data_IF_107155651545
#
_entry.id   IF_107155651545
#
_cell.length_a   1.000
_cell.length_b   1.000
_cell.length_c   1.000
_cell.angle_alpha   90.00
_cell.angle_beta   90.00
_cell.angle_gamma   90.00
#
_symmetry.space_group_name_H-M   'P 1'
#
loop_
_entity.id
_entity.type
_entity.pdbx_description
1 polymer ?
#
# COMPACT_ATOMS: atom_id res chain seq x y z
N UNK A 1 -12.44 2.38 27.68
CA UNK A 1 -11.14 1.41 27.12
C UNK A 1 -11.54 1.00 25.77
N UNK A 2 -12.42 0.40 24.70
CA UNK A 2 -12.45 0.29 23.77
C UNK A 2 -12.40 0.65 23.07
N UNK A 3 -11.93 2.45 22.80
CA UNK A 3 -11.26 3.10 21.57
C UNK A 3 -9.41 2.46 21.26
N UNK A 4 -8.87 2.47 22.58
CA UNK A 4 -7.50 1.76 22.06
C UNK A 4 -7.22 0.62 20.94
N UNK A 5 -8.52 -0.41 21.55
CA UNK A 5 -8.52 -2.13 20.93
C UNK A 5 -8.53 -1.68 19.40
N UNK A 6 -9.17 -1.04 18.92
CA UNK A 6 -9.41 -0.67 17.53
C UNK A 6 -7.92 -0.21 16.46
N UNK A 7 -7.37 0.60 17.34
CA UNK A 7 -6.11 1.74 17.25
C UNK A 7 -5.09 0.13 17.14
N UNK A 8 -4.97 -0.50 18.39
CA UNK A 8 -4.36 -1.66 18.03
C UNK A 8 -4.80 -2.96 16.98
N UNK A 9 -5.82 -3.37 16.63
CA UNK A 9 -6.17 -3.99 15.53
C UNK A 9 -6.24 -3.45 14.51
N UNK A 10 -5.92 -2.27 13.79
CA UNK A 10 -5.38 -1.74 12.75
C UNK A 10 -3.69 -2.25 12.52
N UNK A 11 -3.18 -1.26 13.97
CA UNK A 11 -1.85 -1.67 14.03
C UNK A 11 -1.42 -2.89 14.18
N UNK A 12 -2.19 -4.11 14.68
CA UNK A 12 -2.31 -5.62 14.60
C UNK A 12 -2.33 -5.89 13.42
N UNK A 13 -3.60 -5.77 12.56
CA UNK A 13 -3.75 -6.27 11.43
C UNK A 13 -2.95 -5.74 10.19
N UNK A 14 -1.55 -4.80 9.78
CA UNK A 14 -0.57 -3.97 9.67
C UNK A 14 0.51 -4.89 10.00
N UNK A 15 0.61 -5.18 11.34
CA UNK A 15 1.38 -5.39 12.35
C UNK A 15 1.34 -7.21 12.01
N UNK A 16 -0.15 -7.70 11.82
CA UNK A 16 -0.15 -9.23 10.89
C UNK A 16 0.23 -9.52 9.95
N UNK A 17 -0.17 -8.29 8.77
CA UNK A 17 0.00 -8.88 7.31
C UNK A 17 1.79 -8.68 7.51
N UNK A 18 2.25 -7.88 7.87
CA UNK A 18 3.82 -7.75 8.03
C UNK A 18 4.18 -8.97 9.14
N UNK A 19 3.79 -9.66 10.16
CA UNK A 19 3.67 -10.54 10.84
C UNK A 19 3.53 -12.19 9.94
N UNK A 20 2.53 -12.01 8.89
CA UNK A 20 1.92 -13.29 8.06
C UNK A 20 2.89 -13.20 6.82
N UNK A 21 3.76 -11.93 6.61
CA UNK A 21 4.88 -12.14 5.67
C UNK A 21 5.79 -12.64 6.49
N UNK A 22 6.11 -12.14 7.76
CA UNK A 22 7.35 -12.75 8.69
C UNK A 22 7.20 -14.12 9.12
N UNK A 23 6.09 -14.72 9.39
CA UNK A 23 5.96 -16.32 10.66
C UNK A 23 6.44 -17.16 9.25
N UNK A 24 5.85 -17.16 7.93
CA UNK A 24 6.67 -17.48 6.82
C UNK A 24 8.75 -17.10 7.10
N UNK A 25 9.13 -16.23 7.86
CA UNK A 25 10.43 -16.21 8.15
C UNK A 25 10.21 -17.31 8.78
N UNK A 26 10.00 -17.69 10.25
CA UNK A 26 10.18 -18.98 10.90
C UNK A 26 9.98 -20.00 10.72
N UNK A 27 9.62 -20.76 9.26
CA UNK A 27 9.50 -21.66 9.09
C UNK A 27 10.76 -22.36 8.34
N UNK A 28 11.37 -21.79 7.88
CA UNK A 28 12.35 -22.08 7.09
C UNK A 28 13.36 -22.06 7.78
N UNK A 29 13.94 -22.68 8.77
CA UNK A 29 15.07 -23.29 9.33
C UNK A 29 16.42 -23.76 8.72
N UNK A 30 16.38 -22.78 7.29
CA UNK A 30 17.70 -22.70 6.79
C UNK A 30 18.89 -21.77 7.08
N UNK A 31 19.89 -22.31 8.17
CA UNK A 31 20.53 -21.40 8.87
C UNK A 31 21.64 -20.89 7.82
N UNK A 32 21.75 -21.54 6.70
CA UNK A 32 22.36 -21.36 5.58
C UNK A 32 22.27 -19.81 4.91
N UNK A 33 21.30 -19.37 4.58
CA UNK A 33 21.13 -17.84 3.77
C UNK A 33 22.01 -16.89 3.80
N UNK A 34 22.12 -16.83 4.74
CA UNK A 34 22.63 -15.19 5.03
C UNK A 34 23.56 -15.36 6.47
N UNK A 35 23.95 -16.41 7.35
CA UNK A 35 24.92 -16.40 7.37
C UNK A 35 26.45 -16.77 6.92
N UNK A 36 26.17 -17.33 5.57
CA UNK A 36 27.09 -18.06 4.47
C UNK A 36 28.04 -16.61 5.07
N UNK A 37 29.90 -16.80 5.25
CA UNK A 37 30.60 -16.70 5.84
C UNK A 37 31.14 -15.48 4.16
N UNK A 38 30.89 -16.58 3.02
CA UNK A 38 31.23 -15.80 2.22
C UNK A 38 30.53 -14.38 1.59
N UNK A 39 29.58 -13.79 2.85
CA UNK A 39 28.77 -12.61 1.98
C UNK A 39 29.26 -12.02 3.22
N UNK A 40 30.11 -12.37 4.60
CA UNK A 40 30.79 -11.24 5.69
C UNK A 40 32.08 -10.97 4.90
N UNK A 41 32.78 -11.79 4.04
CA UNK A 41 33.98 -11.48 4.39
C UNK A 41 34.06 -10.75 2.82
N UNK A 42 33.32 -10.14 2.26
CA UNK A 42 33.62 -9.49 0.54
C UNK A 42 33.78 -7.77 0.73
N UNK A 43 33.56 -6.97 1.83
CA UNK A 43 33.30 -5.71 2.25
C UNK A 43 34.90 -5.20 2.78
N UNK A 44 35.78 -6.41 3.01
CA UNK A 44 37.45 -5.94 3.77
C UNK A 44 38.04 -5.83 2.71
N UNK A 45 38.73 -4.85 2.29
CA UNK A 45 39.89 -4.40 1.41
C UNK A 45 40.58 -4.77 2.02
N UNK A 46 41.70 -5.93 1.58
CA UNK A 46 43.10 -6.97 2.36
C UNK A 46 42.91 -7.74 2.86
N UNK A 47 41.69 -8.78 3.05
CA UNK A 47 42.20 -10.26 3.71
C UNK A 47 41.70 -11.32 2.13
N UNK A 48 43.52 -11.11 1.82
CA UNK A 48 43.78 -12.55 1.30
C UNK A 48 43.64 -13.46 2.26
N UNK A 49 43.16 -14.49 1.83
CA UNK A 49 42.58 -15.86 2.56
C UNK A 49 44.29 -16.18 2.54
N UNK A 50 44.96 -17.19 3.74
CA UNK A 50 45.65 -17.64 3.58
C UNK A 50 45.57 -19.14 3.17
N UNK A 51 46.33 -19.28 1.76
CA UNK A 51 46.65 -20.98 0.98
C UNK A 51 47.01 -22.31 2.83
N UNK A 52 45.61 -22.47 2.46
CA UNK A 52 45.58 -23.79 3.71
C UNK A 52 45.11 -24.67 2.55
N UNK A 53 46.00 -25.55 1.75
CA UNK A 53 46.03 -26.40 1.08
C UNK A 53 45.46 -27.77 2.05
N UNK A 54 44.15 -28.02 2.27
CA UNK A 54 44.27 -29.24 2.69
C UNK A 54 43.81 -30.18 1.22
N UNK A 55 44.29 -31.83 1.47
CA UNK A 55 44.44 -32.35 0.35
C UNK A 55 43.27 -33.01 0.21
N UNK A 56 41.93 -32.65 -1.17
CA UNK A 56 40.36 -33.23 -1.13
C UNK A 56 40.81 -34.26 -1.64
N UNK A 57 40.68 -35.21 -0.58
CA UNK A 57 39.86 -36.92 -1.13
C UNK A 57 38.95 -36.95 -2.06
N UNK A 58 39.14 -37.33 -3.03
CA UNK A 58 38.12 -37.16 -4.35
C UNK A 58 37.33 -37.79 -4.16
N UNK A 59 35.97 -37.13 -4.22
CA UNK A 59 34.70 -37.30 -4.21
C UNK A 59 34.11 -37.34 -5.42
N UNK A 60 33.60 -39.11 -5.67
CA UNK A 60 32.96 -38.82 -7.27
C UNK A 60 32.21 -37.72 -7.56
N UNK A 61 31.81 -37.39 -8.73
CA UNK A 61 30.72 -36.50 -8.95
C UNK A 61 29.60 -37.14 -8.87
N UNK A 62 28.62 -36.48 -8.22
CA UNK A 62 27.52 -36.89 -8.43
C UNK A 62 27.08 -37.47 -9.62
N UNK A 63 25.76 -38.69 -9.66
CA UNK A 63 25.21 -39.05 -10.83
C UNK A 63 24.59 -38.18 -11.17
N UNK A 64 24.70 -37.97 -12.99
CA UNK A 64 23.45 -37.07 -13.33
C UNK A 64 22.34 -37.25 -12.97
N UNK A 65 21.31 -35.92 -12.57
CA UNK A 65 20.12 -36.15 -12.43
C UNK A 65 19.50 -36.62 -13.65
N UNK A 66 19.06 -37.72 -13.34
CA UNK A 66 18.33 -38.33 -13.95
C UNK A 66 16.63 -37.99 -14.56
N UNK A 67 16.63 -37.07 -15.55
CA UNK A 67 14.94 -37.01 -15.36
C UNK A 67 13.69 -37.83 -15.30
N UNK A 68 13.32 -37.20 -13.57
CA UNK A 68 12.41 -38.19 -13.15
C UNK A 68 11.29 -38.20 -14.08
N UNK A 69 10.75 -38.89 -14.55
CA UNK A 69 9.50 -38.69 -15.30
C UNK A 69 8.32 -38.30 -14.52
N UNK A 70 7.98 -38.47 -13.41
CA UNK A 70 6.91 -38.79 -12.74
C UNK A 70 7.19 -37.21 -11.89
N UNK A 71 7.91 -36.21 -11.84
CA UNK A 71 8.17 -34.97 -11.09
C UNK A 71 7.40 -33.91 -12.16
N UNK A 72 6.23 -34.34 -12.20
CA UNK A 72 4.96 -33.55 -12.39
C UNK A 72 5.38 -32.44 -12.05
N UNK A 73 5.86 -31.40 -12.03
CA UNK A 73 5.85 -29.92 -11.55
C UNK A 73 4.07 -29.51 -11.72
N UNK A 74 3.49 -29.68 -10.36
CA UNK A 74 1.95 -29.16 -10.45
C UNK A 74 2.06 -27.59 -9.97
N UNK A 75 3.27 -27.11 -10.31
CA UNK A 75 3.12 -25.56 -10.40
C UNK A 75 2.19 -25.11 -11.16
N UNK A 76 0.82 -24.33 -11.15
CA UNK A 76 0.26 -23.73 -12.02
C UNK A 76 0.71 -22.78 -12.73
N UNK A 77 -0.24 -23.09 -14.03
CA UNK A 77 0.54 -22.59 -15.40
C UNK A 77 1.31 -20.99 -15.17
N UNK A 78 0.74 -20.67 -14.63
CA UNK A 78 0.97 -18.79 -14.44
C UNK A 78 1.90 -18.41 -13.33
N UNK A 79 2.37 -20.16 -12.74
CA UNK A 79 4.02 -19.52 -11.98
C UNK A 79 5.00 -20.02 -12.73
N UNK A 80 5.03 -20.68 -13.98
CA UNK A 80 5.92 -21.61 -14.48
C UNK A 80 6.66 -20.29 -15.37
N UNK A 81 6.20 -18.93 -15.74
CA UNK A 81 6.95 -17.75 -16.10
C UNK A 81 7.27 -18.19 -17.36
N UNK A 82 6.10 -18.80 -18.54
CA UNK A 82 6.72 -19.44 -20.13
C UNK A 82 6.97 -18.01 -20.28
N UNK A 83 8.20 -17.63 -21.02
CA UNK A 83 8.78 -16.47 -21.84
C UNK A 83 7.94 -16.80 -23.19
N UNK A 84 7.10 -17.62 -23.46
CA UNK A 84 6.50 -17.82 -24.62
C UNK A 84 5.07 -16.52 -25.35
N UNK A 85 5.03 -15.74 -24.43
CA UNK A 85 4.12 -14.87 -23.96
C UNK A 85 4.40 -13.54 -23.95
N UNK A 86 5.44 -12.87 -23.93
CA UNK A 86 6.12 -11.89 -24.20
C UNK A 86 6.32 -11.57 -25.59
N UNK A 87 5.50 -11.63 -26.36
CA UNK A 87 5.88 -10.91 -27.84
C UNK A 87 6.57 -9.63 -27.01
N UNK A 88 7.83 -9.39 -27.73
CA UNK A 88 8.23 -7.88 -27.45
C UNK A 88 7.51 -6.90 -28.36
N UNK A 89 6.42 -6.04 -27.45
CA UNK A 89 5.88 -4.82 -28.15
C UNK A 89 7.03 -3.83 -27.65
N UNK A 90 7.90 -3.14 -28.65
CA UNK A 90 8.48 -2.55 -29.00
C UNK A 90 7.59 -0.93 -28.83
N UNK A 91 6.66 -0.80 -27.71
CA UNK A 91 6.56 0.87 -27.59
C UNK A 91 7.20 2.16 -27.33
N UNK A 92 8.01 2.51 -28.34
CA UNK A 92 8.48 3.60 -28.62
C UNK A 92 7.34 4.44 -27.87
N UNK A 93 8.11 5.23 -27.08
CA UNK A 93 7.66 7.25 -26.36
C UNK A 93 6.96 7.60 -27.45
N UNK A 94 5.39 7.66 -27.14
CA UNK A 94 5.06 8.61 -28.15
C UNK A 94 3.93 9.42 -26.85
N UNK A 95 5.24 9.97 -26.44
CA UNK A 95 5.07 11.22 -25.74
C UNK A 95 4.98 13.02 -26.62
N UNK A 96 4.15 12.86 -27.06
CA UNK A 96 3.41 14.13 -28.02
C UNK A 96 1.98 14.26 -28.79
N UNK A 97 0.95 14.23 -27.94
CA UNK A 97 -0.10 14.62 -28.14
C UNK A 97 -0.45 15.79 -27.13
N UNK A 98 -0.06 16.89 -27.86
CA UNK A 98 -0.06 18.04 -26.87
C UNK A 98 -2.05 18.58 -26.45
N UNK A 99 -1.45 19.07 -25.46
CA UNK A 99 -2.69 19.50 -24.75
C UNK A 99 -3.20 20.84 -25.27
N UNK A 100 -3.60 20.75 -26.08
CA UNK A 100 -4.50 21.86 -26.92
C UNK A 100 -5.79 23.17 -26.20
N UNK A 101 -5.36 24.15 -25.65
CA UNK A 101 -6.16 24.83 -24.79
C UNK A 101 -7.66 24.92 -25.09
N UNK A 102 -8.19 24.73 -24.22
CA UNK A 102 -9.80 24.79 -24.31
C UNK A 102 -10.40 25.91 -25.53
N UNK A 103 -10.49 25.65 -26.63
CA UNK A 103 -11.55 25.96 -27.37
C UNK A 103 -13.26 26.82 -26.91
N UNK A 104 -13.37 27.58 -27.02
CA UNK A 104 -14.82 28.05 -26.16
C UNK A 104 -15.91 26.93 -27.24
N UNK A 105 -16.87 26.48 -26.76
CA UNK A 105 -17.78 25.59 -27.11
C UNK A 105 -19.00 27.30 -27.38
N UNK A 106 -18.94 27.64 -29.09
CA UNK A 106 -20.28 27.84 -29.48
C UNK A 106 -21.25 26.80 -29.32
N UNK A 107 -22.09 27.54 -28.62
CA UNK A 107 -23.91 26.84 -28.77
C UNK A 107 -24.43 26.53 -29.93
N UNK A 108 -24.33 25.39 -30.81
CA UNK A 108 -24.52 24.99 -32.02
C UNK A 108 -26.11 24.15 -31.36
N UNK A 109 -27.16 24.12 -32.25
CA UNK A 109 -28.04 23.94 -31.94
C UNK A 109 -28.04 22.19 -32.35
N UNK A 110 -29.22 21.84 -31.42
CA UNK A 110 -29.07 20.47 -30.51
C UNK A 110 -29.26 19.41 -32.15
N UNK A 111 -28.59 18.47 -32.13
CA UNK A 111 -28.47 17.49 -33.51
C UNK A 111 -29.68 16.62 -32.96
N UNK A 112 -30.48 16.62 -34.18
CA UNK A 112 -31.74 15.86 -34.18
C UNK A 112 -31.53 13.97 -34.28
N UNK A 113 -32.37 13.77 -33.70
CA UNK A 113 -32.01 11.88 -33.09
C UNK A 113 -32.29 11.87 -34.37
N UNK A 114 -31.32 11.10 -35.01
CA UNK A 114 -31.56 10.60 -36.62
C UNK A 114 -30.46 8.96 -36.08
N UNK A 115 -31.27 8.00 -35.71
CA UNK A 115 -31.29 6.52 -34.71
C UNK A 115 -30.41 6.15 -36.32
N UNK A 116 -29.31 6.58 -36.37
CA UNK A 116 -28.31 5.71 -37.24
C UNK A 116 -27.87 4.81 -36.49
N UNK A 117 -27.94 3.34 -36.86
CA UNK A 117 -27.37 2.18 -36.34
C UNK A 117 -26.22 2.05 -35.65
N UNK A 118 -25.61 2.65 -34.69
CA UNK A 118 -24.33 3.03 -34.42
C UNK A 118 -23.22 1.73 -34.09
N UNK A 119 -22.66 1.68 -34.45
CA UNK A 119 -21.68 0.62 -34.57
C UNK A 119 -21.15 1.01 -32.81
N UNK A 120 -21.66 0.08 -32.03
CA UNK A 120 -21.51 0.08 -30.39
C UNK A 120 -19.56 -0.22 -30.64
N UNK A 121 -19.09 0.49 -30.33
CA UNK A 121 -17.75 0.33 -30.45
C UNK A 121 -17.60 -0.72 -29.62
N UNK A 122 -16.61 -1.81 -30.62
CA UNK A 122 -16.72 -3.72 -30.02
C UNK A 122 -16.20 -3.89 -28.41
N UNK A 123 -16.05 -3.87 -27.49
CA UNK A 123 -15.61 -4.16 -26.40
C UNK A 123 -13.84 -4.63 -26.25
N UNK A 124 -13.29 -3.42 -25.80
CA UNK A 124 -11.93 -3.22 -26.25
C UNK A 124 -11.26 -4.66 -26.22
N UNK A 125 -10.83 -4.90 -26.33
CA UNK A 125 -9.28 -6.14 -26.47
C UNK A 125 -8.97 -6.70 -25.02
N UNK A 126 -8.59 -5.08 -24.47
CA UNK A 126 -7.72 -5.09 -23.59
C UNK A 126 -8.85 -5.25 -21.89
N UNK A 127 -10.08 -5.15 -22.31
CA UNK A 127 -10.70 -4.64 -21.29
C UNK A 127 -10.95 -6.72 -20.79
N UNK A 128 -10.94 -7.19 -21.76
CA UNK A 128 -11.33 -8.57 -21.44
C UNK A 128 -10.27 -9.65 -20.83
N UNK A 129 -9.10 -8.75 -20.99
CA UNK A 129 -8.14 -9.78 -20.70
C UNK A 129 -8.18 -10.24 -18.54
N UNK A 130 -7.80 -9.02 -18.46
CA UNK A 130 -7.95 -9.14 -17.01
C UNK A 130 -9.26 -9.83 -16.33
N UNK A 131 -10.54 -9.53 -16.93
CA UNK A 131 -11.64 -10.50 -16.53
C UNK A 131 -11.26 -12.18 -16.73
N UNK A 132 -11.00 -12.46 -17.77
CA UNK A 132 -10.13 -13.99 -18.17
C UNK A 132 -9.63 -13.95 -17.31
N UNK A 133 -8.71 -13.52 -16.77
CA UNK A 133 -7.43 -14.38 -15.51
C UNK A 133 -8.26 -14.16 -14.55
N UNK A 134 -9.12 -13.65 -14.01
CA UNK A 134 -9.74 -13.95 -13.01
C UNK A 134 -10.61 -14.83 -12.64
N UNK A 135 -11.57 -15.02 -14.13
CA UNK A 135 -12.20 -16.41 -14.04
C UNK A 135 -11.38 -17.88 -14.67
N UNK A 136 -10.11 -17.48 -14.99
CA UNK A 136 -9.03 -19.14 -14.78
C UNK A 136 -9.08 -19.04 -13.79
N UNK A 137 -8.48 -18.43 -12.86
CA UNK A 137 -8.03 -18.34 -11.42
C UNK A 137 -9.26 -19.13 -10.98
N UNK A 138 -10.82 -18.81 -11.02
CA UNK A 138 -11.55 -19.27 -10.71
C UNK A 138 -11.54 -20.84 -11.13
N UNK A 139 -11.60 -20.83 -12.28
CA UNK A 139 -11.66 -22.29 -12.79
C UNK A 139 -10.30 -23.26 -12.32
N UNK A 140 -9.66 -22.88 -12.11
CA UNK A 140 -8.61 -23.78 -11.71
C UNK A 140 -8.86 -24.59 -10.02
N UNK A 141 -9.26 -24.36 -9.76
CA UNK A 141 -10.52 -25.51 -8.80
C UNK A 141 -11.15 -24.96 -8.01
N UNK A 142 -11.72 -25.45 -6.78
CA UNK A 142 -12.43 -25.14 -5.55
C UNK A 142 -11.82 -24.83 -4.83
N UNK A 143 -10.07 -25.43 -3.95
CA UNK A 143 -9.84 -24.22 -3.56
C UNK A 143 -9.33 -22.82 -3.65
N UNK A 144 -9.09 -22.58 -4.85
CA UNK A 144 -8.72 -21.13 -5.25
C UNK A 144 -9.80 -20.16 -5.32
N UNK A 145 -11.25 -20.43 -5.81
CA UNK A 145 -12.10 -19.87 -5.24
C UNK A 145 -12.77 -19.67 -3.21
N UNK A 146 -12.31 -20.92 -3.11
CA UNK A 146 -12.50 -20.46 -1.32
C UNK A 146 -11.87 -19.72 -1.13
N UNK A 147 -10.32 -19.58 -1.21
CA UNK A 147 -9.26 -18.47 -1.25
C UNK A 147 -9.50 -16.99 -1.96
N UNK A 148 -10.29 -17.32 -3.02
CA UNK A 148 -10.54 -15.63 -3.67
C UNK A 148 -11.52 -15.50 -2.86
N UNK A 149 -12.58 -16.04 -2.26
CA UNK A 149 -13.94 -15.35 -1.71
C UNK A 149 -13.48 -14.89 -0.18
N UNK A 150 -12.51 -15.88 0.61
CA UNK A 150 -12.04 -15.62 1.50
C UNK A 150 -11.47 -14.60 1.66
N UNK A 151 -10.73 -14.18 0.66
CA UNK A 151 -10.17 -12.48 0.93
C UNK A 151 -10.82 -11.40 0.34
N UNK A 152 -11.74 -11.72 -0.91
CA UNK A 152 -12.77 -10.78 -1.15
C UNK A 152 -13.70 -10.45 0.74
N UNK A 153 -14.02 -11.78 1.30
CA UNK A 153 -14.50 -11.43 2.64
C UNK A 153 -13.29 -10.50 3.51
N UNK A 154 -12.12 -10.60 3.22
CA UNK A 154 -11.07 -10.19 4.68
C UNK A 154 -11.29 -8.44 3.75
N UNK A 155 -11.55 -8.54 2.80
CA UNK A 155 -11.47 -7.06 2.15
C UNK A 155 -12.79 -6.11 2.01
N UNK A 156 -14.21 -7.07 2.63
CA UNK A 156 -15.31 -6.77 2.68
C UNK A 156 -15.12 -6.08 4.48
N UNK A 157 -14.62 -7.31 5.02
CA UNK A 157 -14.51 -6.85 6.11
C UNK A 157 -13.73 -5.46 7.00
N UNK A 158 -12.51 -5.21 6.47
CA UNK A 158 -11.63 -4.37 6.13
C UNK A 158 -12.80 -2.91 5.98
N UNK A 159 -13.04 -3.41 5.22
CA UNK A 159 -14.17 -1.87 4.35
C UNK A 159 -15.21 -1.59 5.25
N UNK A 160 -15.79 -2.61 5.89
CA UNK A 160 -16.79 -2.82 7.10
C UNK A 160 -16.25 -1.97 8.36
N UNK A 161 -15.38 -2.50 8.86
CA UNK A 161 -14.45 -1.39 10.34
C UNK A 161 -13.85 -0.19 9.51
N UNK A 162 -13.81 -0.02 8.55
CA UNK A 162 -13.45 1.46 8.37
C UNK A 162 -14.67 2.46 8.21
N UNK A 163 -16.03 1.62 7.86
CA UNK A 163 -17.12 2.65 7.55
C UNK A 163 -17.59 2.65 9.18
N UNK A 164 -17.35 1.59 9.85
CA UNK A 164 -17.97 1.72 11.35
C UNK A 164 -17.09 2.81 12.21
N UNK A 165 -15.89 2.59 11.79
CA UNK A 165 -14.98 3.66 12.52
C UNK A 165 -15.72 5.76 12.34
N UNK A 166 -15.96 5.32 10.88
CA UNK A 166 -16.10 6.54 10.20
C UNK A 166 -17.56 7.05 10.75
N UNK A 167 -18.38 6.10 10.81
CA UNK A 167 -20.21 6.32 11.39
C UNK A 167 -20.69 5.96 12.76
N UNK A 168 -19.99 5.06 13.22
CA UNK A 168 -20.55 4.66 14.78
C UNK A 168 -19.63 4.63 15.65
N UNK A 169 -18.45 4.92 15.63
CA UNK A 169 -17.25 4.93 16.45
C UNK A 169 -17.20 3.60 17.53
N UNK A 170 -18.11 2.38 16.28
CA UNK A 170 -17.93 1.28 17.15
C UNK A 170 -17.73 0.32 16.07
N UNK A 171 -15.66 0.16 15.63
CA UNK A 171 -15.47 -0.15 14.82
C UNK A 171 -15.68 -2.43 14.17
N UNK A 172 -16.02 -2.83 15.69
CA UNK A 172 -16.35 -3.99 15.84
C UNK A 172 -17.50 -4.67 14.95
N UNK A 173 -18.67 -3.30 15.05
CA UNK A 173 -19.96 -4.24 15.49
C UNK A 173 -20.21 -4.44 13.80
N UNK A 174 -19.30 -3.76 12.40
CA UNK A 174 -20.00 -4.45 10.79
C UNK A 174 -18.52 -4.57 10.48
N UNK A 175 -17.61 -5.04 10.95
CA UNK A 175 -16.35 -5.97 10.75
C UNK A 175 -17.18 -7.20 10.38
N UNK A 176 -18.17 -8.22 10.86
CA UNK A 176 -18.43 -9.65 10.58
C UNK A 176 -19.18 -9.33 9.22
N UNK A 177 -20.36 -7.98 9.45
CA UNK A 177 -21.01 -7.65 8.44
C UNK A 177 -20.75 -7.12 7.26
N UNK A 178 -19.57 -6.64 6.93
CA UNK A 178 -18.47 -6.37 5.95
C UNK A 178 -17.67 -7.78 5.40
N UNK A 179 -17.47 -8.47 6.10
CA UNK A 179 -16.96 -9.71 6.00
C UNK A 179 -17.92 -10.42 4.60
N UNK A 180 -19.64 -10.78 5.53
CA UNK A 180 -20.33 -11.68 4.77
C UNK A 180 -20.83 -10.52 3.47
N UNK A 181 -20.77 -9.62 3.31
CA UNK A 181 -20.91 -8.96 2.46
C UNK A 181 -20.26 -8.97 1.02
N UNK A 182 -18.43 -8.86 1.53
CA UNK A 182 -17.60 -8.87 0.90
C UNK A 182 -17.15 -10.40 -0.09
N UNK A 183 -17.76 -11.78 0.98
CA UNK A 183 -18.29 -12.80 0.33
C UNK A 183 -19.34 -12.73 -0.41
N UNK A 184 -20.78 -12.56 -0.22
CA UNK A 184 -21.92 -12.41 -1.01
C UNK A 184 -21.61 -11.67 -2.43
N UNK A 185 -20.75 -10.62 -2.19
CA UNK A 185 -20.62 -9.60 -3.89
C UNK A 185 -19.67 -10.47 -4.91
N UNK A 186 -18.99 -10.89 -3.88
CA UNK A 186 -17.82 -11.73 -4.69
C UNK A 186 -18.63 -13.11 -5.14
N UNK A 187 -19.46 -13.68 -4.73
CA UNK A 187 -20.00 -14.49 -5.50
C UNK A 187 -21.22 -13.99 -6.85
N UNK A 188 -21.84 -12.99 -6.04
CA UNK A 188 -22.34 -12.85 -7.32
C UNK A 188 -21.58 -11.85 -8.48
N UNK A 189 -21.78 -12.91 -9.59
CA UNK A 189 -20.89 -12.90 -10.92
C UNK A 189 -21.37 -11.77 -12.15
N UNK A 190 -22.16 -11.34 -12.06
CA UNK A 190 -23.02 -10.20 -12.87
C UNK A 190 -22.96 -8.96 -11.88
N UNK A 191 -22.34 -8.57 -11.25
CA UNK A 191 -22.19 -7.10 -11.19
C UNK A 191 -20.73 -6.94 -11.04
N UNK A 192 -20.39 -5.61 -11.80
CA UNK A 192 -19.30 -4.47 -11.78
C UNK A 192 -18.51 -4.46 -10.72
N UNK A 193 -19.28 -4.37 -9.39
CA UNK A 193 -19.36 -4.41 -7.44
C UNK A 193 -18.24 -5.58 -7.60
N UNK A 194 -19.22 -7.33 -7.85
CA UNK A 194 -18.64 -8.16 -7.49
C UNK A 194 -17.02 -8.50 -8.52
N UNK A 195 -16.41 -7.52 -9.73
CA UNK A 195 -15.81 -7.84 -10.70
C UNK A 195 -14.84 -7.14 -10.24
N UNK A 196 -15.10 -5.81 -9.68
CA UNK A 196 -14.11 -5.32 -8.89
C UNK A 196 -13.22 -5.95 -7.57
N UNK A 197 -13.90 -7.10 -6.79
CA UNK A 197 -13.68 -7.09 -5.54
C UNK A 197 -13.10 -8.27 -6.05
N UNK A 198 -13.64 -9.44 -6.83
CA UNK A 198 -13.06 -10.57 -6.93
C UNK A 198 -11.60 -9.74 -8.05
N UNK A 199 -11.25 -8.72 -8.87
CA UNK A 199 -9.93 -8.35 -9.00
C UNK A 199 -9.19 -7.98 -7.91
N UNK A 200 -9.47 -7.38 -7.00
CA UNK A 200 -9.19 -6.56 -5.77
C UNK A 200 -8.48 -8.04 -4.94
N UNK A 201 -9.33 -8.77 -4.81
CA UNK A 201 -9.10 -9.57 -4.11
C UNK A 201 -7.92 -10.81 -4.67
N UNK A 202 -7.48 -10.85 -5.95
CA UNK A 202 -7.05 -11.58 -7.26
C UNK A 202 -5.54 -11.13 -6.61
N UNK A 203 -5.50 -9.20 -6.95
CA UNK A 203 -4.37 -8.24 -7.06
C UNK A 203 -3.60 -8.77 -5.53
N UNK A 204 -4.33 -8.84 -4.25
CA UNK A 204 -3.79 -9.09 -3.19
C UNK A 204 -3.16 -10.56 -2.99
N UNK A 205 -3.38 -11.35 -3.21
CA UNK A 205 -3.12 -12.46 -3.94
C UNK A 205 -1.74 -12.84 -4.31
N UNK A 206 -2.06 -12.42 -5.62
CA UNK A 206 -0.69 -12.68 -6.73
C UNK A 206 0.58 -11.51 -5.80
N UNK A 207 -0.18 -10.13 -5.16
CA UNK A 207 1.20 -9.40 -4.35
C UNK A 207 2.00 -9.94 -3.47
N UNK A 208 0.67 -11.10 -2.57
CA UNK A 208 1.44 -11.49 -1.46
C UNK A 208 2.12 -13.11 -1.72
N UNK A 209 1.61 -13.57 -2.66
CA UNK A 209 2.69 -14.26 -3.54
C UNK A 209 4.01 -14.16 -4.22
N UNK A 210 4.05 -13.27 -5.24
CA UNK A 210 5.02 -12.34 -5.83
C UNK A 210 5.75 -11.40 -4.60
N UNK A 211 5.29 -11.03 -3.60
CA UNK A 211 6.09 -10.38 -2.63
C UNK A 211 7.24 -10.82 -1.93
N UNK A 212 6.94 -12.43 -1.75
CA UNK A 212 8.21 -13.61 -1.56
C UNK A 212 9.20 -13.14 -2.59
N UNK A 213 9.85 -12.56 -3.76
CA UNK A 213 11.09 -12.62 -4.78
C UNK A 213 11.85 -11.63 -3.59
N UNK A 214 11.19 -10.46 -3.20
CA UNK A 214 11.83 -8.98 -2.23
C UNK A 214 12.59 -9.78 -0.92
N UNK A 215 11.62 -10.80 -0.39
CA UNK A 215 12.22 -11.26 0.88
C UNK A 215 13.44 -11.64 1.39
N UNK A 216 14.46 -11.86 0.63
CA UNK A 216 15.58 -11.66 0.53
C UNK A 216 16.28 -10.16 0.25
N UNK A 217 16.18 -9.89 -1.06
CA UNK A 217 16.47 -8.38 -1.16
C UNK A 217 16.52 -6.96 0.11
N UNK A 218 15.30 -7.34 0.74
CA UNK A 218 15.26 -6.54 1.79
C UNK A 218 15.03 -7.12 2.79
N UNK A 219 16.33 -7.61 4.07
CA UNK A 219 16.05 -8.40 5.51
C UNK A 219 15.69 -7.46 6.20
N UNK A 220 14.75 -7.00 6.58
CA UNK A 220 13.86 -5.96 7.41
C UNK A 220 14.44 -6.54 8.80
N UNK A 221 14.01 -7.75 9.08
CA UNK A 221 13.62 -8.65 10.71
C UNK A 221 15.58 -8.36 10.66
N UNK A 222 16.50 -9.11 10.05
CA UNK A 222 17.66 -8.74 10.19
C UNK A 222 18.25 -7.18 10.37
N UNK A 223 17.47 -6.31 9.87
CA UNK A 223 17.92 -4.92 10.30
C UNK A 223 17.12 -4.52 11.81
N UNK A 224 16.23 -4.97 12.10
CA UNK A 224 15.58 -4.72 13.19
C UNK A 224 15.83 -5.33 14.03
N UNK A 225 16.75 -6.20 14.03
CA UNK A 225 17.76 -7.20 15.07
C UNK A 225 18.37 -6.68 15.65
N UNK A 226 19.43 -5.60 14.15
CA UNK A 226 20.16 -5.00 14.37
C UNK A 226 20.25 -3.59 15.35
N UNK A 227 19.18 -3.20 15.50
CA UNK A 227 18.62 -1.91 16.20
C UNK A 227 18.45 -2.60 17.27
N UNK A 228 18.33 -3.37 18.20
CA UNK A 228 17.84 -3.93 19.45
C UNK A 228 18.90 -4.55 20.07
N UNK A 229 19.49 -5.67 19.49
CA UNK A 229 20.57 -6.24 19.92
C UNK A 229 21.79 -6.89 18.97
N UNK A 230 22.22 -6.87 17.89
CA UNK A 230 23.08 -7.05 17.05
C UNK A 230 23.83 -6.15 16.19
N UNK A 231 25.16 -6.99 15.80
CA UNK A 231 25.92 -5.79 15.02
C UNK A 231 25.23 -5.00 13.82
N UNK A 232 25.75 -4.04 13.62
CA UNK A 232 25.31 -3.36 12.43
C UNK A 232 25.34 -4.11 11.15
N UNK A 233 24.50 -3.81 10.72
CA UNK A 233 24.28 -4.49 9.18
C UNK A 233 24.54 -3.30 8.39
N UNK A 234 25.20 -2.78 7.10
CA UNK A 234 25.05 -1.52 7.00
C UNK A 234 23.46 -1.46 5.32
N UNK A 235 23.07 -0.70 5.15
CA UNK A 235 21.95 -1.32 4.02
C UNK A 235 22.00 0.21 3.33
N UNK A 236 22.53 0.54 2.29
CA UNK A 236 22.51 -0.85 1.35
C UNK A 236 23.70 -1.35 1.67
N UNK A 237 24.23 -2.90 1.35
CA UNK A 237 25.42 -3.18 1.41
C UNK A 237 26.27 -3.18 0.64
N UNK A 238 27.34 -2.83 1.55
CA UNK A 238 29.08 -2.73 0.66
C UNK A 238 29.32 -1.44 0.43
N UNK A 239 28.42 -0.06 1.02
CA UNK A 239 28.48 0.96 0.89
C UNK A 239 28.45 1.83 2.74
N UNK A 240 29.26 2.32 3.35
CA UNK A 240 29.26 3.04 4.72
C UNK A 240 28.36 4.11 4.73
N UNK A 241 28.36 5.11 2.98
CA UNK A 241 27.76 6.15 3.21
C UNK A 241 26.58 5.53 1.99
N UNK A 242 25.20 5.62 2.28
CA UNK A 242 24.37 5.71 1.78
C UNK A 242 23.99 6.41 -0.26
N UNK A 243 23.98 7.82 0.19
CA UNK A 243 24.33 8.26 -0.57
C UNK A 243 25.29 8.42 -1.78
N UNK A 244 26.40 7.09 -1.68
CA UNK A 244 27.55 7.16 -2.63
C UNK A 244 27.20 6.33 -3.08
N UNK A 245 26.26 5.15 -3.00
CA UNK A 245 25.65 3.90 -3.19
C UNK A 245 25.62 3.68 -4.91
N UNK A 246 26.65 3.02 -5.63
CA UNK A 246 26.71 2.31 -7.10
C UNK A 246 25.89 1.37 -6.86
N UNK A 247 24.38 1.21 -7.60
CA UNK A 247 24.18 -0.05 -7.72
C UNK A 247 25.06 -0.89 -8.71
N UNK A 248 25.37 -2.34 -7.84
CA UNK A 248 26.27 -3.42 -8.57
C UNK A 248 25.65 -3.57 -9.66
N UNK A 249 26.24 -3.86 -11.37
CA UNK A 249 25.93 -4.28 -12.46
C UNK A 249 25.60 -5.86 -11.73
N UNK A 250 24.45 -6.40 -12.19
CA UNK A 250 24.27 -8.04 -12.42
C UNK A 250 25.29 -8.96 -12.45
N UNK A 251 25.90 -9.31 -11.71
CA UNK A 251 26.67 -10.53 -12.09
C UNK A 251 26.25 -11.58 -12.47
N UNK A 252 26.38 -12.30 -13.85
CA UNK A 252 25.94 -13.32 -14.18
C UNK A 252 25.36 -14.75 -13.22
N UNK A 253 24.25 -14.47 -13.46
CA UNK A 253 23.34 -15.59 -12.65
C UNK A 253 23.31 -14.67 -10.73
N UNK A 254 23.38 -13.69 -10.76
CA UNK A 254 22.39 -13.40 -9.32
C UNK A 254 21.09 -12.71 -10.49
N UNK A 255 19.78 -13.33 -9.88
CA UNK A 255 18.53 -13.02 -10.17
C UNK A 255 18.43 -10.97 -9.35
N UNK A 256 18.60 -10.28 -10.47
CA UNK A 256 18.65 -8.73 -10.24
C UNK A 256 19.37 -8.16 -8.88
N UNK A 257 20.03 -7.54 -8.69
CA UNK A 257 20.77 -6.88 -7.97
C UNK A 257 20.07 -5.75 -7.30
N UNK A 258 20.08 -5.69 -5.98
CA UNK A 258 18.85 -4.74 -5.18
C UNK A 258 19.32 -3.54 -5.76
N UNK A 259 18.36 -3.30 -6.37
CA UNK A 259 18.45 -1.84 -6.99
C UNK A 259 18.10 -1.17 -6.26
N UNK A 260 19.02 -0.42 -5.35
CA UNK A 260 19.22 0.73 -4.11
C UNK A 260 18.68 2.35 -4.45
N UNK A 261 17.74 2.78 -3.82
CA UNK A 261 18.07 4.10 -4.73
C UNK A 261 17.60 5.16 -3.17
N UNK A 262 18.51 5.90 -2.99
CA UNK A 262 18.48 6.67 -1.29
C UNK A 262 17.18 7.68 -1.66
N UNK A 263 17.16 8.23 -2.73
CA UNK A 263 16.08 9.29 -2.54
C UNK A 263 14.57 8.68 -2.72
N UNK A 264 14.55 7.39 -3.63
CA UNK A 264 13.24 6.06 -2.98
C UNK A 264 13.18 5.68 -1.91
N UNK A 265 13.90 4.95 -1.19
CA UNK A 265 14.08 5.24 0.22
C UNK A 265 13.50 6.22 0.95
N UNK A 266 14.26 7.59 0.77
CA UNK A 266 13.59 8.84 1.50
C UNK A 266 12.63 9.07 1.76
N UNK A 267 12.18 8.87 0.43
CA UNK A 267 10.92 9.64 -0.25
C UNK A 267 9.28 8.21 0.57
N UNK A 268 9.64 7.25 0.21
CA UNK A 268 8.70 6.00 1.33
C UNK A 268 8.73 5.99 2.79
N UNK A 269 9.94 6.85 3.83
CA UNK A 269 9.99 6.69 4.91
C UNK A 269 9.52 8.00 5.13
N UNK A 270 9.49 8.96 4.07
CA UNK A 270 8.36 10.64 4.38
C UNK A 270 7.33 9.86 4.95
N UNK A 271 6.89 9.56 3.41
CA UNK A 271 5.06 9.79 3.52
C UNK A 271 4.66 8.41 4.82
N UNK A 272 5.37 7.35 4.74
CA UNK A 272 5.32 5.91 5.89
C UNK A 272 5.24 6.55 7.35
N UNK A 273 6.46 7.71 7.30
CA UNK A 273 6.45 8.22 8.77
C UNK A 273 5.29 9.93 8.58
N UNK A 274 4.48 10.24 7.71
CA UNK A 274 3.73 11.29 7.76
C UNK A 274 2.24 10.58 7.93
N UNK A 275 1.71 9.12 7.32
CA UNK A 275 1.23 8.45 7.91
C UNK A 275 1.09 8.12 9.31
N UNK A 276 2.48 7.37 9.78
CA UNK A 276 2.03 7.00 10.86
C UNK A 276 2.06 8.13 12.18
N UNK A 277 2.62 9.42 11.82
CA UNK A 277 2.25 10.67 12.70
C UNK A 277 0.74 11.08 12.75
N UNK A 278 0.12 10.97 11.38
CA UNK A 278 -1.13 11.59 11.48
C UNK A 278 -2.04 9.82 12.39
N UNK A 279 -1.61 8.72 12.07
CA UNK A 279 -2.35 7.80 13.14
C UNK A 279 -1.90 7.59 14.55
N UNK A 280 -0.77 7.84 15.04
CA UNK A 280 -0.27 8.54 16.27
C UNK A 280 -1.46 9.11 16.77
N UNK A 281 -1.68 10.36 16.24
CA UNK A 281 -2.36 11.76 16.40
C UNK A 281 -3.66 11.22 16.38
N UNK A 282 -4.46 10.24 15.88
CA UNK A 282 -5.49 9.32 15.83
C UNK A 282 -5.88 8.83 16.97
N UNK A 283 -4.64 8.33 17.55
CA UNK A 283 -4.27 6.87 18.62
C UNK A 283 -4.56 7.78 19.79
N UNK A 284 -3.27 8.51 20.09
CA UNK A 284 -3.07 9.47 21.61
C UNK A 284 -4.76 9.78 21.93
N UNK A 285 -5.46 10.56 21.10
CA UNK A 285 -6.03 11.56 20.99
C UNK A 285 -5.35 12.71 22.14
N UNK A 286 -4.15 13.03 21.78
CA UNK A 286 -3.55 13.91 22.28
C UNK A 286 -4.16 15.49 21.72
N UNK A 287 -5.01 15.96 22.39
CA UNK A 287 -6.08 17.45 22.43
C UNK A 287 -4.94 18.38 22.15
N UNK A 288 -3.47 18.84 22.04
CA UNK A 288 -2.53 19.45 21.90
C UNK A 288 -1.93 19.67 21.13
N UNK A 289 -2.23 18.35 20.22
CA UNK A 289 -1.22 19.06 18.87
C UNK A 289 -2.27 18.29 17.63
N UNK A 290 -2.67 19.21 16.75
CA UNK A 290 -3.49 19.10 15.71
C UNK A 290 -2.86 17.97 14.54
N UNK A 291 -3.95 17.25 14.08
CA UNK A 291 -3.16 16.06 13.05
C UNK A 291 -1.76 15.72 12.09
N UNK A 292 -2.31 17.32 11.56
CA UNK A 292 -1.18 17.40 10.63
C UNK A 292 -0.41 18.01 11.31
N UNK A 293 0.60 18.82 12.33
CA UNK A 293 1.23 18.57 13.02
C UNK A 293 2.15 17.37 13.32
N UNK A 294 1.39 16.25 13.72
CA UNK A 294 1.92 15.36 14.47
C UNK A 294 2.16 14.08 12.77
N UNK A 295 1.63 14.70 11.62
CA UNK A 295 1.66 14.24 10.39
C UNK A 295 3.39 14.93 10.02
N UNK A 296 3.77 15.76 9.60
CA UNK A 296 4.92 16.41 9.86
C UNK A 296 6.00 16.42 10.69
N UNK A 297 5.74 16.33 12.12
CA UNK A 297 6.51 16.07 13.12
C UNK A 297 7.19 14.19 12.82
N UNK A 298 6.49 13.36 12.12
CA UNK A 298 6.20 11.80 11.60
C UNK A 298 6.99 12.04 10.25
N UNK A 299 6.91 12.30 9.23
CA UNK A 299 7.83 12.41 8.44
C UNK A 299 9.53 13.18 7.89
N UNK A 300 9.44 14.08 9.14
CA UNK A 300 10.39 15.02 9.50
C UNK A 300 11.54 13.71 9.94
N UNK A 301 10.75 13.03 11.28
CA UNK A 301 11.25 11.81 11.79
C UNK A 301 11.62 11.07 11.43
N UNK A 302 10.66 10.60 10.39
CA UNK A 302 11.28 9.04 9.44
C UNK A 302 12.72 9.62 8.81
N UNK A 303 12.30 11.15 8.38
CA UNK A 303 13.29 11.04 7.18
C UNK A 303 14.96 11.71 7.65
N UNK A 304 15.40 11.78 8.62
CA UNK A 304 16.03 11.72 9.43
C UNK A 304 16.58 10.79 10.12
N UNK A 305 15.73 9.49 10.71
CA UNK A 305 16.35 8.51 10.93
C UNK A 305 16.92 7.68 9.87
N UNK A 306 15.90 7.78 8.32
CA UNK A 306 16.48 7.17 7.19
C UNK A 306 17.55 7.73 6.54
N UNK A 307 18.26 9.03 7.32
CA UNK A 307 19.69 9.48 6.63
C UNK A 307 20.60 9.33 7.96
N UNK A 308 20.32 8.73 9.04
CA UNK A 308 21.56 8.69 9.99
C UNK A 308 21.99 7.41 9.41
N UNK A 309 23.64 7.34 9.44
CA UNK A 309 24.30 6.34 9.13
C UNK A 309 24.58 4.87 10.52
N UNK A 310 23.50 5.02 11.06
CA UNK A 310 23.80 3.38 12.07
C UNK A 310 22.79 2.43 11.66
N UNK A 311 22.63 1.71 12.65
CA UNK A 311 21.77 0.55 12.21
C UNK A 311 20.32 0.82 12.20
N UNK A 312 19.42 1.96 13.12
CA UNK A 312 18.38 2.48 12.93
C UNK A 312 18.16 2.46 11.85
N UNK A 313 19.08 4.04 11.13
CA UNK A 313 18.61 4.27 9.72
C UNK A 313 18.98 3.42 8.65
N UNK A 314 19.59 2.03 8.54
CA UNK A 314 19.89 0.88 7.88
C UNK A 314 18.65 0.54 7.83
N UNK A 315 18.21 0.03 9.24
CA UNK A 315 16.46 -0.27 9.24
C UNK A 315 15.51 0.57 8.54
N UNK A 316 15.58 1.57 8.41
CA UNK A 316 14.52 2.72 7.93
C UNK A 316 14.68 3.20 6.21
N UNK A 317 16.05 2.52 5.99
CA UNK A 317 16.59 2.59 4.28
C UNK A 317 15.78 1.18 3.67
N UNK A 318 16.05 0.50 4.84
CA UNK A 318 15.89 -1.26 4.28
C UNK A 318 14.03 -1.19 3.69
N UNK A 319 13.41 -0.53 4.90
CA UNK A 319 11.94 -0.97 4.94
C UNK A 319 11.65 0.32 4.06
N UNK A 320 12.02 1.20 3.89
CA UNK A 320 12.04 2.36 2.23
C UNK A 320 11.70 1.58 1.59
N UNK A 321 12.75 0.87 0.92
CA UNK A 321 13.23 0.70 -0.41
C UNK A 321 12.73 -0.82 -0.56
N UNK A 322 12.28 -1.89 0.57
CA UNK A 322 10.74 -2.85 0.73
C UNK A 322 9.51 -2.35 0.38
N UNK A 323 9.27 -1.45 0.48
CA UNK A 323 8.11 -0.22 0.54
C UNK A 323 7.87 -0.09 -1.02
N UNK A 324 9.52 0.10 -1.84
CA UNK A 324 8.82 0.96 -2.79
C UNK A 324 8.64 -0.17 -3.53
N UNK A 325 10.01 -1.51 -3.42
CA UNK A 325 9.59 -2.78 -4.38
C UNK A 325 8.20 -3.21 -4.43
N UNK A 326 7.74 -3.43 -2.99
CA UNK A 326 6.08 -3.92 -2.54
C UNK A 326 5.02 -2.82 -3.69
N UNK A 327 5.59 -1.45 -3.78
CA UNK A 327 4.48 -0.40 -4.65
C UNK A 327 4.30 -0.90 -6.45
N UNK A 328 6.10 -1.48 -6.67
CA UNK A 328 6.22 -1.47 -7.63
C UNK A 328 5.40 -2.56 -8.04
N UNK A 329 5.62 -3.43 -7.30
CA UNK A 329 4.66 -5.01 -7.51
C UNK A 329 3.39 -4.87 -7.63
N UNK A 330 2.97 -3.70 -6.84
CA UNK A 330 1.59 -3.60 -7.05
C UNK A 330 0.54 -2.87 -8.03
N UNK A 331 1.75 -1.50 -8.67
CA UNK A 331 1.71 -1.17 -9.75
C UNK A 331 1.69 -2.40 -11.09
N UNK A 332 2.32 -3.22 -11.14
CA UNK A 332 2.91 -4.27 -11.57
C UNK A 332 1.15 -5.18 -11.95
N UNK A 333 0.75 -5.56 -10.81
CA UNK A 333 -0.39 -6.47 -10.78
C UNK A 333 -1.62 -5.32 -11.50
N UNK A 334 -1.42 -4.85 -11.03
CA UNK A 334 -2.31 -3.64 -11.43
C UNK A 334 -2.86 -3.50 -12.86
N UNK A 335 -1.86 -3.16 -13.84
CA UNK A 335 -1.39 -3.13 -14.72
C UNK A 335 -1.70 -4.80 -15.65
N UNK A 336 -1.81 -5.74 -14.87
CA UNK A 336 -2.13 -7.10 -15.73
C UNK A 336 -3.71 -7.53 -15.08
N UNK A 337 -4.34 -6.86 -13.97
CA UNK A 337 -5.63 -7.04 -13.56
C UNK A 337 -6.45 -6.09 -14.44
N UNK A 338 -5.81 -4.93 -14.43
CA UNK A 338 -6.89 -4.03 -14.30
C UNK A 338 -7.88 -3.13 -13.70
N UNK A 339 -7.56 -3.27 -12.23
CA UNK A 339 -8.13 -2.78 -11.10
C UNK A 339 -8.20 -1.34 -10.63
N UNK A 340 -7.18 -0.33 -11.59
CA UNK A 340 -7.75 1.18 -11.57
C UNK A 340 -8.62 1.21 -12.66
N UNK A 341 -9.28 0.45 -13.71
CA UNK A 341 -9.61 1.24 -14.49
C UNK A 341 -11.03 0.48 -14.44
N UNK A 342 -11.01 -0.92 -13.54
CA UNK A 342 -12.62 -1.21 -13.14
C UNK A 342 -12.84 -0.26 -12.13
N UNK A 343 -12.49 0.26 -11.32
CA UNK A 343 -12.37 1.03 -9.93
C UNK A 343 -13.04 2.40 -10.71
N UNK A 344 -12.05 3.01 -11.24
CA UNK A 344 -12.72 4.45 -12.22
C UNK A 344 -14.00 4.08 -13.03
N UNK A 345 -14.35 2.89 -13.68
CA UNK A 345 -15.81 2.64 -13.84
C UNK A 345 -16.65 2.16 -13.22
N UNK A 346 -16.48 2.00 -11.91
CA UNK A 346 -17.31 1.81 -10.72
C UNK A 346 -17.50 2.76 -10.31
N UNK A 347 -16.41 4.01 -9.93
CA UNK A 347 -16.86 5.40 -9.52
C UNK A 347 -17.55 6.29 -10.42
N UNK A 348 -17.30 5.71 -11.89
CA UNK A 348 -17.87 6.61 -12.56
C UNK A 348 -19.58 6.24 -12.31
N UNK A 349 -20.15 5.06 -12.43
CA UNK A 349 -21.44 4.88 -11.87
C UNK A 349 -21.91 4.56 -11.01
N UNK A 350 -21.34 5.02 -10.13
CA UNK A 350 -21.45 5.71 -8.69
C UNK A 350 -21.76 6.72 -8.59
N UNK A 351 -20.90 7.97 -9.15
CA UNK A 351 -21.09 9.13 -9.10
C UNK A 351 -22.40 9.80 -10.34
N UNK A 352 -22.25 9.36 -11.29
CA UNK A 352 -23.46 8.93 -11.82
C UNK A 352 -25.06 8.71 -11.12
N UNK A 353 -25.01 7.98 -10.19
CA UNK A 353 -26.16 7.32 -9.51
C UNK A 353 -26.38 8.28 -8.67
N UNK A 354 -25.24 8.56 -7.68
CA UNK A 354 -25.13 9.71 -6.58
C UNK A 354 -26.15 11.03 -7.33
N UNK A 355 -25.33 11.44 -8.26
CA UNK A 355 -25.73 12.99 -8.75
C UNK A 355 -27.60 12.38 -9.47
N UNK A 356 -28.24 11.45 -10.00
CA UNK A 356 -28.95 11.44 -9.86
C UNK A 356 -30.00 10.85 -9.23
N UNK A 357 -29.66 10.67 -7.68
CA UNK A 357 -30.24 10.77 -6.64
C UNK A 357 -30.14 12.38 -5.77
N UNK A 358 -29.03 12.89 -6.00
CA UNK A 358 -28.92 14.24 -5.71
C UNK A 358 -30.13 15.20 -6.37
N UNK A 359 -30.17 15.06 -7.48
CA UNK A 359 -30.98 15.76 -8.48
C UNK A 359 -32.24 15.88 -7.80
N UNK A 360 -32.89 14.10 -7.92
CA UNK A 360 -34.08 13.52 -6.99
C UNK A 360 -34.60 14.19 -5.94
N UNK A 361 -33.77 14.05 -5.27
CA UNK A 361 -34.15 14.29 -3.53
C UNK A 361 -33.30 15.68 -3.10
N UNK A 362 -32.62 15.77 -3.45
CA UNK A 362 -31.52 17.29 -3.44
C UNK A 362 -30.65 16.69 -2.25
N UNK A 363 -30.14 15.97 -1.92
CA UNK A 363 -29.26 15.35 -0.83
C UNK A 363 -28.20 16.28 -0.63
N UNK A 364 -27.91 16.90 -1.11
CA UNK A 364 -26.58 17.93 -1.79
C UNK A 364 -26.98 19.33 -0.36
N UNK A 365 -28.18 19.49 -1.23
CA UNK A 365 -28.85 20.83 -0.40
C UNK A 365 -29.43 20.89 0.83
N UNK A 366 -29.71 19.52 1.32
CA UNK A 366 -30.05 19.26 2.31
C UNK A 366 -28.85 18.91 3.52
N UNK A 367 -27.97 18.23 2.84
CA UNK A 367 -26.21 17.84 3.62
C UNK A 367 -25.58 19.06 3.66
N UNK A 368 -25.83 20.42 2.82
CA UNK A 368 -25.29 21.67 2.92
C UNK A 368 -26.21 22.38 4.33
N UNK A 369 -27.18 22.52 3.93
CA UNK A 369 -28.35 23.20 5.06
C UNK A 369 -28.10 23.02 6.43
N UNK A 370 -27.81 21.43 6.61
CA UNK A 370 -27.31 21.05 7.62
C UNK A 370 -26.45 21.10 8.45
N UNK A 371 -25.07 21.28 7.38
CA UNK A 371 -23.89 21.63 7.85
C UNK A 371 -23.43 23.34 7.89
N UNK A 372 -24.53 24.23 7.29
CA UNK A 372 -24.73 25.19 7.16
C UNK A 372 -25.52 26.07 9.05
N UNK A 373 -25.95 24.82 9.33
CA UNK A 373 -26.45 24.87 10.43
C UNK A 373 -25.48 24.62 11.83
N UNK A 374 -25.40 23.58 11.20
CA UNK A 374 -24.17 22.91 12.38
C UNK A 374 -23.12 24.15 12.53
N UNK A 375 -22.29 24.83 11.56
CA UNK A 375 -21.26 26.14 11.08
C UNK A 375 -22.06 27.26 11.63
N UNK A 376 -23.15 27.40 11.65
CA UNK A 376 -23.67 28.72 11.94
C UNK A 376 -24.41 28.45 14.08
N UNK A 377 -24.29 27.03 14.26
CA UNK A 377 -24.58 27.10 15.57
C UNK A 377 -23.02 27.35 16.52
N UNK A 378 -21.85 26.94 15.53
CA UNK A 378 -20.49 26.89 15.78
C UNK A 378 -19.83 27.64 16.13
N UNK A 379 -20.70 29.10 15.32
CA UNK A 379 -20.08 30.37 15.17
C UNK A 379 -20.75 31.25 16.05
N UNK A 380 -21.92 30.89 16.38
CA UNK A 380 -22.76 31.44 17.27
C UNK A 380 -22.15 31.16 18.48
N UNK A 381 -21.81 29.83 19.13
CA UNK A 381 -21.33 29.92 20.51
C UNK A 381 -20.28 30.06 20.56
N UNK A 382 -19.06 30.75 19.39
CA UNK A 382 -17.63 31.09 19.45
C UNK A 382 -18.13 32.60 19.63
N UNK A 383 -19.09 33.24 18.92
CA UNK A 383 -19.21 35.04 19.39
C UNK A 383 -19.31 34.59 20.80
N UNK A 384 -20.84 34.05 21.36
CA UNK A 384 -20.87 34.15 23.14
C UNK A 384 -19.83 34.14 23.78
N UNK A 385 -19.09 32.91 23.69
CA UNK A 385 -17.62 32.94 24.36
C UNK A 385 -16.97 34.14 24.20
N UNK A 386 -16.61 34.81 22.96
CA UNK A 386 -16.08 36.12 22.54
C UNK A 386 -16.50 37.25 23.88
N UNK A 387 -17.58 37.31 23.71
CA UNK A 387 -18.65 38.34 24.18
C UNK A 387 -18.38 37.98 25.85
N UNK A 388 -18.96 37.19 26.11
CA UNK A 388 -18.27 36.52 28.09
C UNK A 388 -16.85 36.88 28.02
N UNK A 389 -15.98 36.67 27.21
CA UNK A 389 -14.59 36.91 27.84
C UNK A 389 -14.15 38.42 27.84
N UNK A 390 -15.07 39.32 26.73
CA UNK A 390 -14.48 40.19 26.76
C UNK A 390 -15.41 40.77 27.96
N UNK A 391 -16.67 40.77 28.25
CA UNK A 391 -17.16 41.43 29.45
C UNK A 391 -16.26 41.13 30.77
N UNK A 392 -15.60 40.02 31.23
CA UNK A 392 -15.03 39.54 32.16
C UNK A 392 -14.01 40.38 32.44
N UNK A 393 -13.08 40.31 30.94
CA UNK A 393 -11.84 41.31 31.01
C UNK A 393 -11.95 43.08 31.47
N UNK A 394 -13.45 43.39 31.06
CA UNK A 394 -13.97 45.07 31.24
C UNK A 394 -14.10 44.94 32.57
N UNK A 395 -14.93 43.96 33.31
CA UNK A 395 -14.84 43.75 35.06
C UNK A 395 -13.51 43.98 35.56
N UNK A 396 -12.64 43.55 35.43
CA UNK A 396 -11.40 43.68 36.20
C UNK A 396 -10.60 45.13 36.10
N UNK A 397 -10.90 45.44 34.69
CA UNK A 397 -10.12 46.87 34.90
C UNK A 397 -11.20 47.83 35.43
N UNK A 398 -12.11 47.86 35.33
CA UNK A 398 -13.14 48.66 35.91
C UNK A 398 -13.58 49.00 37.48
N UNK A 399 -12.27 47.83 38.07
CA UNK A 399 -12.71 47.82 39.68
C UNK A 399 -11.19 48.24 40.81
N UNK A 400 -10.35 48.75 39.84
CA UNK A 400 -8.97 48.99 40.70
C UNK A 400 -9.16 50.98 40.60
N UNK A 401 -10.52 51.62 39.70
CA UNK A 401 -9.99 52.94 40.39
C UNK A 401 -10.72 53.93 41.17
N UNK A 402 -11.44 53.05 41.98
CA UNK A 402 -12.34 53.32 42.88
C UNK A 402 -11.37 53.25 44.73
N UNK A 403 -10.75 53.46 44.56
CA UNK A 403 -9.95 53.69 46.54
C UNK A 403 -8.71 54.84 46.30
N UNK A 404 -8.91 55.58 45.95
CA UNK A 404 -7.77 57.35 46.47
C UNK A 404 -8.69 58.08 46.72
N UNK A 405 -9.30 58.62 47.85
CA UNK A 405 -9.94 59.72 48.29
C UNK A 405 -10.61 59.78 49.54
N UNK A 406 -9.74 59.61 50.44
CA UNK A 406 -10.29 60.05 51.82
C UNK A 406 -9.04 59.72 53.04
#
# INVERSE_FOLDING_TARGET
MESRFTKYFLLISLLLLVWCCQKSDSSSNDPGGWNDPRYQNQGRPGSQPPDRATPRARRPPPPPHGDDPWRRDDRPAWERGDPAAQGGGEWATQAGAGWGPAGEEEEGPLPREGAGPGKSAGPSPTADAGTRRVEAYCAAGARHRALLLGTCGALGAGAGLATSNAVVHRPLVLGPGGFLLGVLLGLWKSSALGDLLRAAALALLWAVARSKRFRHGYPLFGQLRACFWGDRRPFPPGAEDPWLYQPRPPADGDPDPVAFSMTKAVLACALGGAFAGWAAAKAIGFFLLPPWLLALGGLAGAVLLATLKNAAGDFFRCGGMKAVAFAGLLLEVDRELLVARKAAALLRLLFRRLLFFDRKYRVSDRLFDGLQQVVGRATAVASQMRESMDDAGARRHGGEGGGEGR
#
